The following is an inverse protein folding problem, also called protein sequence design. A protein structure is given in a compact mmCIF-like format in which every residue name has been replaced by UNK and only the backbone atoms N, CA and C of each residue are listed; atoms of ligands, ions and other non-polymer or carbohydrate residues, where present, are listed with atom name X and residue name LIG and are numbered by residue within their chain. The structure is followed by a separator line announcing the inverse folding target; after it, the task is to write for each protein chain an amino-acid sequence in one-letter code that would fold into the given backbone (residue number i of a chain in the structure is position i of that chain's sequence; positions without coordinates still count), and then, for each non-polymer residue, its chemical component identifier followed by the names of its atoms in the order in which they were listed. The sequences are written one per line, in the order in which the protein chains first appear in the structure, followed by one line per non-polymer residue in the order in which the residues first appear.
data_IF_086058906744
#
_entry.id   IF_086058906744
#
_cell.length_a   1.000
_cell.length_b   1.000
_cell.length_c   1.000
_cell.angle_alpha   90.00
_cell.angle_beta   90.00
_cell.angle_gamma   90.00
#
_symmetry.space_group_name_H-M   'P 1'
#
loop_
_entity.id
_entity.type
_entity.pdbx_description
1 polymer ?
#
# COMPACT_ATOMS: atom_id res chain seq x y z
N UNK A 1 35.31 42.61 29.90
CA UNK A 1 34.19 43.18 30.83
C UNK A 1 32.79 42.61 30.49
N UNK A 2 32.48 40.96 31.53
CA UNK A 2 31.86 40.16 31.30
C UNK A 2 30.58 40.58 31.99
N UNK A 3 29.86 40.69 30.60
CA UNK A 3 28.39 41.04 31.15
C UNK A 3 27.24 39.95 30.86
N UNK A 4 27.02 38.66 31.24
CA UNK A 4 26.41 37.69 31.63
C UNK A 4 25.06 38.32 32.37
N UNK A 5 23.79 38.18 31.56
CA UNK A 5 22.82 38.94 32.13
C UNK A 5 21.43 37.60 32.02
N UNK A 6 20.77 37.62 33.03
CA UNK A 6 19.86 36.86 33.02
C UNK A 6 19.67 35.35 32.53
N UNK A 7 19.53 34.77 33.64
CA UNK A 7 18.96 33.21 33.75
C UNK A 7 17.73 33.16 33.57
N UNK A 8 17.00 32.77 32.35
CA UNK A 8 15.97 32.37 32.20
C UNK A 8 15.57 30.87 32.41
N UNK A 9 15.51 30.33 34.32
CA UNK A 9 14.95 28.81 33.76
C UNK A 9 13.90 28.32 33.07
N UNK A 10 13.98 28.02 31.99
CA UNK A 10 13.68 27.04 30.71
C UNK A 10 13.44 25.68 31.04
N UNK A 11 12.41 25.63 31.90
CA UNK A 11 11.46 24.47 31.98
C UNK A 11 11.57 23.19 30.43
N UNK A 12 12.36 22.54 30.07
CA UNK A 12 12.08 21.72 29.11
C UNK A 12 11.24 20.57 29.24
N UNK A 13 10.04 20.74 29.13
CA UNK A 13 9.17 19.51 29.11
C UNK A 13 9.57 19.06 27.61
N UNK A 14 10.30 17.52 27.72
CA UNK A 14 10.37 16.96 26.47
C UNK A 14 9.48 16.08 26.48
N UNK A 15 8.72 16.09 25.90
CA UNK A 15 7.61 15.34 25.81
C UNK A 15 8.03 13.61 25.12
N UNK A 16 8.17 12.58 25.43
CA UNK A 16 8.39 11.86 24.88
C UNK A 16 7.41 11.17 23.56
N UNK A 17 8.30 11.56 22.44
CA UNK A 17 7.87 11.45 21.50
C UNK A 17 7.49 9.76 21.30
N UNK A 18 6.06 9.21 21.46
CA UNK A 18 5.91 7.99 20.84
C UNK A 18 6.33 7.73 19.58
N UNK A 19 7.62 6.70 19.91
CA UNK A 19 7.82 6.13 17.96
C UNK A 19 6.53 5.70 17.60
N UNK A 20 6.69 6.48 16.36
CA UNK A 20 5.63 5.77 15.26
C UNK A 20 6.46 4.15 14.86
N UNK A 21 5.30 3.47 15.19
CA UNK A 21 5.51 2.19 14.80
C UNK A 21 5.29 2.21 13.08
N UNK A 22 6.55 2.75 12.45
CA UNK A 22 6.11 2.50 10.91
C UNK A 22 5.54 1.44 10.69
N UNK A 23 4.25 1.50 10.05
CA UNK A 23 3.88 0.47 9.22
C UNK A 23 4.98 -0.22 7.93
N UNK A 24 5.93 -1.36 8.62
CA UNK A 24 6.39 -1.95 7.53
C UNK A 24 5.80 -2.52 6.02
N UNK A 25 5.97 -1.74 4.95
CA UNK A 25 5.02 -1.62 3.58
C UNK A 25 5.47 -3.26 3.58
N UNK A 26 4.18 -3.59 2.97
CA UNK A 26 4.32 -4.94 2.29
C UNK A 26 4.99 -4.81 0.89
N UNK A 27 6.23 -5.25 0.72
CA UNK A 27 6.81 -5.76 -0.77
C UNK A 27 5.95 -6.15 -1.40
N UNK A 28 5.49 -6.94 -1.71
CA UNK A 28 4.21 -7.98 -2.52
C UNK A 28 3.14 -7.18 -2.36
N UNK A 29 2.50 -5.85 -1.58
CA UNK A 29 1.66 -5.27 -2.12
C UNK A 29 1.60 -4.09 -3.06
N UNK A 30 3.09 -3.46 -2.83
CA UNK A 30 3.58 -2.48 -3.27
C UNK A 30 3.96 -3.03 -4.64
N UNK A 31 4.93 -4.23 -5.00
CA UNK A 31 5.00 -4.63 -5.98
C UNK A 31 3.90 -4.82 -6.76
N UNK A 32 2.77 -5.24 -6.28
CA UNK A 32 1.51 -5.56 -7.19
C UNK A 32 0.78 -4.47 -7.82
N UNK A 33 0.59 -3.02 -6.54
CA UNK A 33 0.43 -1.62 -6.99
C UNK A 33 0.90 -1.15 -8.03
N UNK A 34 2.33 -1.42 -8.22
CA UNK A 34 3.43 -0.63 -9.20
C UNK A 34 3.15 -1.64 -10.41
N UNK A 35 3.25 -2.65 -10.37
CA UNK A 35 3.13 -3.65 -11.96
C UNK A 35 1.54 -3.46 -12.39
N UNK A 36 0.84 -3.33 -11.83
CA UNK A 36 -0.43 -3.35 -12.22
C UNK A 36 -0.95 -1.82 -12.51
N UNK A 37 -0.15 -0.80 -11.87
CA UNK A 37 -0.24 0.42 -12.77
C UNK A 37 0.06 0.46 -13.96
N UNK A 38 1.73 -0.17 -13.98
CA UNK A 38 1.97 -0.21 -15.50
C UNK A 38 1.77 -0.95 -16.62
N UNK A 39 0.89 -1.85 -15.89
CA UNK A 39 0.16 -2.44 -17.18
C UNK A 39 -1.15 -2.02 -17.47
N UNK A 40 -1.91 -1.03 -16.64
CA UNK A 40 -3.14 0.12 -16.85
C UNK A 40 -2.72 1.36 -17.99
N UNK A 41 -1.02 1.13 -17.90
CA UNK A 41 -0.48 2.32 -18.56
C UNK A 41 -0.14 1.74 -20.09
N UNK A 42 0.10 0.59 -20.31
CA UNK A 42 0.50 -0.51 -21.57
C UNK A 42 1.99 -0.77 -20.92
N UNK A 43 2.44 -0.91 -19.92
CA UNK A 43 3.38 -1.17 -19.89
C UNK A 43 3.67 -2.85 -19.15
N UNK A 44 4.47 -3.89 -19.63
CA UNK A 44 4.10 -5.33 -19.43
C UNK A 44 5.22 -5.52 -18.56
N UNK A 45 5.04 -5.27 -16.69
CA UNK A 45 5.86 -5.36 -16.18
C UNK A 45 6.81 -6.42 -16.57
N UNK A 46 6.95 -7.49 -17.28
CA UNK A 46 7.38 -8.14 -17.98
C UNK A 46 7.93 -9.71 -16.66
N UNK A 47 8.94 -10.18 -16.45
CA UNK A 47 9.17 -11.46 -15.51
C UNK A 47 9.27 -10.93 -14.30
N UNK A 48 9.55 -9.56 -13.78
CA UNK A 48 9.70 -8.77 -12.88
C UNK A 48 8.19 -8.78 -12.31
N UNK A 49 7.61 -8.24 -12.99
CA UNK A 49 5.74 -8.26 -12.48
C UNK A 49 5.04 -9.56 -12.07
N UNK A 50 5.51 -10.75 -12.48
CA UNK A 50 4.50 -11.49 -13.03
C UNK A 50 4.22 -11.89 -11.56
N UNK A 51 4.93 -12.33 -10.71
CA UNK A 51 4.95 -12.66 -9.34
C UNK A 51 3.97 -12.02 -8.33
N UNK A 52 4.16 -11.18 -8.36
CA UNK A 52 3.26 -9.76 -7.78
C UNK A 52 2.20 -9.42 -7.89
N UNK A 53 1.78 -9.85 -9.36
CA UNK A 53 0.36 -9.87 -10.06
C UNK A 53 -0.13 -11.20 -10.04
N UNK A 54 0.31 -12.02 -10.15
CA UNK A 54 0.06 -13.51 -9.69
C UNK A 54 -0.39 -13.28 -8.56
N UNK A 55 0.28 -12.63 -6.98
CA UNK A 55 0.17 -12.98 -5.97
C UNK A 55 -1.47 -11.86 -5.41
N UNK A 56 -1.54 -10.92 -6.09
CA UNK A 56 -2.83 -10.29 -6.21
C UNK A 56 -3.97 -10.68 -6.60
N UNK A 57 -4.02 -11.54 -8.18
CA UNK A 57 -5.17 -12.46 -8.71
C UNK A 57 -5.17 -13.55 -7.75
N UNK A 58 -4.48 -14.35 -7.21
CA UNK A 58 -5.00 -15.26 -5.91
C UNK A 58 -5.74 -14.97 -5.02
N UNK A 59 -5.61 -13.79 -4.83
CA UNK A 59 -7.18 -13.56 -3.72
C UNK A 59 -8.35 -13.21 -4.54
N UNK A 60 -8.79 -14.44 -4.34
CA UNK A 60 -10.19 -14.70 -4.67
C UNK A 60 -11.17 -15.24 -3.58
N UNK A 61 -12.02 -14.61 -3.28
CA UNK A 61 -13.49 -15.19 -2.48
C UNK A 61 -14.66 -16.22 -3.41
N UNK A 62 -14.30 -17.70 -3.40
CA UNK A 62 -15.80 -18.40 -3.87
C UNK A 62 -16.86 -18.24 -3.03
N UNK A 63 -18.28 -18.47 -4.07
CA UNK A 63 -19.23 -18.95 -3.15
C UNK A 63 -19.88 -19.60 -4.42
N UNK A 64 -20.71 -20.59 -3.80
CA UNK A 64 -21.39 -21.30 -5.09
C UNK A 64 -20.58 -21.91 -5.97
N UNK A 65 -19.44 -21.75 -6.34
CA UNK A 65 -18.52 -22.27 -7.83
C UNK A 65 -18.61 -21.15 -8.31
N UNK A 66 -18.48 -19.52 -8.10
CA UNK A 66 -17.99 -18.83 -9.51
C UNK A 66 -17.80 -18.08 -7.94
N UNK A 67 -16.66 -17.01 -8.80
CA UNK A 67 -15.85 -15.28 -7.76
C UNK A 67 -17.27 -14.67 -7.19
N UNK A 68 -17.12 -14.46 -6.42
CA UNK A 68 -17.99 -13.24 -5.58
C UNK A 68 -17.06 -12.41 -5.62
N UNK A 69 -17.82 -11.18 -6.86
CA UNK A 69 -16.88 -10.03 -6.91
C UNK A 69 -16.89 -9.12 -5.81
N UNK A 70 -17.76 -8.82 -4.74
CA UNK A 70 -17.55 -7.82 -4.31
C UNK A 70 -16.78 -7.95 -2.83
N UNK A 71 -16.60 -8.70 -2.22
CA UNK A 71 -15.66 -9.57 -1.67
C UNK A 71 -13.86 -9.90 -1.95
N UNK A 72 -14.21 -10.44 -3.55
CA UNK A 72 -13.03 -10.60 -3.76
C UNK A 72 -12.49 -8.91 -4.48
N UNK A 73 -12.63 -8.10 -4.46
CA UNK A 73 -12.33 -7.11 -4.97
C UNK A 73 -12.13 -6.05 -3.54
N UNK A 74 -13.27 -6.13 -2.48
CA UNK A 74 -12.65 -6.00 -1.21
C UNK A 74 -11.27 -6.55 -0.81
N UNK A 75 -11.09 -7.58 -0.56
CA UNK A 75 -9.95 -8.12 -0.34
C UNK A 75 -8.81 -8.12 -1.05
N UNK A 76 -8.32 -8.00 -1.99
CA UNK A 76 -7.70 -7.70 -3.28
C UNK A 76 -7.65 -5.55 -2.62
N UNK A 77 -8.61 -5.21 -2.36
CA UNK A 77 -7.95 -3.66 -2.18
C UNK A 77 -7.39 -3.54 -0.66
N UNK A 78 -8.12 -4.64 0.24
CA UNK A 78 -7.29 -4.64 1.54
C UNK A 78 -5.79 -5.28 1.81
N UNK A 79 -5.26 -5.93 0.68
CA UNK A 79 -4.05 -6.47 0.27
C UNK A 79 -3.51 -5.43 -0.92
N UNK A 80 -3.63 -4.65 -1.44
CA UNK A 80 -3.02 -2.93 -2.24
C UNK A 80 -2.99 -2.37 -0.82
N UNK A 81 -3.49 -2.01 -0.04
CA UNK A 81 -3.26 -1.11 1.38
C UNK A 81 -2.29 -1.53 2.04
N UNK A 82 -1.95 -2.61 2.38
CA UNK A 82 -0.71 -3.08 2.65
C UNK A 82 0.31 -2.51 2.59
N UNK A 83 0.25 -1.86 1.01
CA UNK A 83 1.43 -1.10 0.41
C UNK A 83 1.28 0.47 1.01
N UNK A 84 2.04 0.75 2.20
CA UNK A 84 1.60 2.24 2.67
C UNK A 84 2.39 3.39 2.36
N UNK A 85 3.67 2.98 1.60
CA UNK A 85 4.34 3.86 0.25
C UNK A 85 3.99 4.53 -0.85
N UNK A 86 2.58 3.93 -1.10
CA UNK A 86 1.75 4.27 -2.40
C UNK A 86 0.88 5.14 -2.27
N UNK A 87 0.26 6.12 -3.00
CA UNK A 87 -0.74 6.69 -3.51
C UNK A 87 -1.68 6.16 -3.28
N UNK A 88 -2.77 6.19 -2.00
CA UNK A 88 -4.32 6.17 -1.80
C UNK A 88 -5.11 5.91 -3.57
N UNK A 89 -4.81 6.66 -4.38
CA UNK A 89 -5.44 6.91 -5.27
C UNK A 89 -5.14 6.15 -6.43
N UNK A 90 -3.57 5.62 -6.51
CA UNK A 90 -3.28 4.76 -7.31
C UNK A 90 -3.74 3.17 -6.52
N UNK A 91 -3.48 2.95 -5.62
CA UNK A 91 -4.18 1.65 -5.29
C UNK A 91 -5.39 1.61 -5.33
N UNK A 92 -6.45 2.83 -5.03
CA UNK A 92 -7.71 2.99 -5.59
C UNK A 92 -8.16 2.53 -7.13
N UNK A 93 -7.34 3.13 -7.93
CA UNK A 93 -7.16 2.71 -9.85
C UNK A 93 -6.94 1.47 -9.90
N UNK A 94 -5.92 1.06 -9.60
CA UNK A 94 -5.47 -0.37 -9.87
C UNK A 94 -6.55 -1.35 -9.19
N UNK A 95 -7.46 -1.30 -8.32
CA UNK A 95 -8.76 -2.29 -7.59
C UNK A 95 -9.70 -1.53 -8.35
N UNK A 96 -9.78 -0.52 -8.77
CA UNK A 96 -11.03 -0.25 -9.62
C UNK A 96 -11.17 -1.36 -11.08
N UNK A 97 -9.90 -1.39 -11.74
CA UNK A 97 -9.67 -1.81 -12.88
C UNK A 97 -9.70 -3.52 -12.48
N UNK A 98 -8.96 -4.19 -11.61
CA UNK A 98 -8.90 -5.27 -11.57
C UNK A 98 -9.82 -6.09 -10.30
N UNK A 99 -9.99 -5.35 -9.32
CA UNK A 99 -10.48 -6.11 -8.24
C UNK A 99 -11.65 -7.28 -8.65
N UNK A 100 -12.52 -6.44 -9.79
CA UNK A 100 -13.61 -7.89 -10.27
C UNK A 100 -12.84 -8.62 -11.49
N UNK A 101 -11.75 -8.55 -12.10
CA UNK A 101 -11.35 -9.45 -12.77
C UNK A 101 -10.75 -10.64 -12.72
N UNK A 102 -11.13 -12.36 -12.70
CA UNK A 102 -11.03 -13.52 -12.92
C UNK A 102 -9.23 -13.42 -13.27
N UNK A 103 -9.10 -13.17 -14.02
CA UNK A 103 -7.99 -13.45 -14.86
C UNK A 103 -6.96 -12.52 -15.07
N UNK A 104 -5.51 -12.81 -14.60
CA UNK A 104 -4.22 -11.24 -14.98
C UNK A 104 -4.38 -11.04 -16.17
N UNK A 105 -3.70 -9.76 -16.22
CA UNK A 105 -3.29 -9.08 -17.58
C UNK A 105 -1.95 -9.63 -18.21
#
# INVERSE_FOLDING_TARGET
MLLIRSGFAALILITATGGQAGANSSTDACGAVICLAGEMNGHGGGAACSGYIAKYFSIIDWHHGHMDLGPTSRDRMIFLNQCTMEDPAIKQAVNDKYGTQADAP
#
